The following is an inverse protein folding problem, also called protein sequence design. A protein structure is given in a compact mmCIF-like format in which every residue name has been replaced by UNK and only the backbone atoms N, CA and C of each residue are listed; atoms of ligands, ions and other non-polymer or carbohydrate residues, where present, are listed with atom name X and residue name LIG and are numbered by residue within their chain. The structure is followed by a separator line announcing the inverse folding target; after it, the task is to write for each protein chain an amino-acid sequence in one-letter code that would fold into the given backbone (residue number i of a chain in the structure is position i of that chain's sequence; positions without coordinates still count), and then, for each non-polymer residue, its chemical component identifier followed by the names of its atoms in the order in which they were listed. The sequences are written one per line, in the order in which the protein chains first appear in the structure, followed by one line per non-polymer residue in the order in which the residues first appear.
data_IF_546767288393
#
_entry.id   IF_546767288393
#
_cell.length_a   1.000
_cell.length_b   1.000
_cell.length_c   1.000
_cell.angle_alpha   90.00
_cell.angle_beta   90.00
_cell.angle_gamma   90.00
#
_symmetry.space_group_name_H-M   'P 1'
#
loop_
_entity.id
_entity.type
_entity.pdbx_description
1 polymer ?
#
# COMPACT_ATOMS: atom_id res chain seq x y z
N UNK A 1 -12.61 7.94 0.37
CA UNK A 1 -12.68 9.73 -0.11
C UNK A 1 -13.48 9.49 -1.17
N UNK A 2 -14.05 10.77 -1.85
CA UNK A 2 -14.71 11.26 -2.81
C UNK A 2 -13.29 12.03 -4.00
N UNK A 3 -13.79 11.44 -5.37
CA UNK A 3 -13.03 11.36 -6.42
C UNK A 3 -12.67 13.36 -6.34
N UNK A 4 -13.92 13.86 -6.25
CA UNK A 4 -13.89 15.40 -6.29
C UNK A 4 -13.19 15.81 -4.59
N UNK A 5 -12.92 15.08 -3.70
CA UNK A 5 -12.17 15.76 -2.96
C UNK A 5 -10.81 16.26 -2.83
N UNK A 6 -10.85 17.69 -2.55
CA UNK A 6 -9.24 17.67 -3.09
C UNK A 6 -8.06 17.44 -2.32
N UNK A 7 -8.17 16.47 -1.72
CA UNK A 7 -6.76 15.57 -1.16
C UNK A 7 -6.69 14.34 -2.35
N UNK A 8 -7.88 14.21 -2.80
CA UNK A 8 -7.71 12.77 -3.85
C UNK A 8 -6.73 12.52 -4.63
N UNK A 9 -5.88 13.96 -5.76
CA UNK A 9 -4.54 13.90 -6.69
C UNK A 9 -3.53 13.14 -5.34
N UNK A 10 -3.50 13.38 -4.34
CA UNK A 10 -2.19 12.90 -3.13
C UNK A 10 -2.44 11.38 -3.08
N UNK A 11 -4.20 10.81 -2.95
CA UNK A 11 -4.11 9.80 -2.62
C UNK A 11 -4.06 8.93 -3.83
N UNK A 12 -4.40 9.41 -4.72
CA UNK A 12 -3.94 8.36 -6.67
C UNK A 12 -2.80 8.49 -6.56
N UNK A 13 -1.54 9.66 -6.27
CA UNK A 13 -0.52 9.56 -6.64
C UNK A 13 0.16 8.53 -5.54
N UNK A 14 -0.01 8.64 -4.32
CA UNK A 14 0.11 7.22 -3.13
C UNK A 14 0.07 6.13 -3.73
N UNK A 15 -1.32 5.58 -4.11
CA UNK A 15 -1.57 4.36 -4.81
C UNK A 15 -1.03 4.36 -6.18
N UNK A 16 -0.24 5.27 -6.86
CA UNK A 16 0.68 5.19 -8.19
C UNK A 16 1.74 4.15 -7.32
N UNK A 17 2.29 4.92 -6.56
CA UNK A 17 3.83 4.95 -5.85
C UNK A 17 3.76 3.51 -5.82
N UNK A 18 2.23 2.83 -4.50
CA UNK A 18 2.42 1.82 -4.00
C UNK A 18 2.22 0.45 -4.92
N UNK A 19 1.87 0.90 -6.34
CA UNK A 19 2.03 0.11 -7.44
C UNK A 19 3.28 -0.05 -8.33
N UNK A 20 3.75 0.86 -8.37
CA UNK A 20 4.98 0.51 -9.51
C UNK A 20 6.20 0.75 -8.42
N UNK A 21 6.31 0.85 -6.90
CA UNK A 21 8.06 0.18 -6.52
C UNK A 21 7.83 -0.88 -6.23
N UNK A 22 9.23 -1.27 -6.78
CA UNK A 22 9.02 -3.10 -6.22
C UNK A 22 9.36 -3.08 -5.02
N UNK A 23 8.91 -4.29 -4.96
CA UNK A 23 9.96 -4.47 -3.29
C UNK A 23 9.20 -3.75 -1.83
N UNK A 24 8.16 -2.90 -2.35
CA UNK A 24 8.00 -1.85 -1.18
C UNK A 24 7.50 -2.48 -0.14
N UNK A 25 7.53 -1.69 0.85
CA UNK A 25 7.61 -2.66 2.74
C UNK A 25 6.71 -1.25 3.26
N UNK A 26 5.56 -1.53 3.10
CA UNK A 26 4.40 -0.68 4.49
C UNK A 26 4.70 -0.90 5.98
N UNK A 27 4.97 -0.04 6.80
CA UNK A 27 5.52 -0.48 8.15
C UNK A 27 4.75 0.42 9.10
N UNK A 28 3.49 -0.14 9.98
CA UNK A 28 2.48 0.58 10.95
C UNK A 28 2.00 -0.36 11.98
N UNK A 29 0.55 0.04 12.34
CA UNK A 29 0.12 -0.34 13.46
C UNK A 29 -0.41 -1.84 13.27
N UNK A 30 -0.52 -2.99 13.77
CA UNK A 30 -0.80 -4.16 13.51
C UNK A 30 -2.74 -3.63 12.43
N UNK A 31 -2.86 -3.35 13.13
CA UNK A 31 -4.48 -3.29 12.90
C UNK A 31 -4.39 -3.12 10.70
N UNK A 32 -3.70 -2.39 10.88
CA UNK A 32 -3.32 -1.95 9.15
C UNK A 32 -2.92 -3.25 8.28
N UNK A 33 -1.86 -3.94 8.57
CA UNK A 33 -1.97 -5.02 8.24
C UNK A 33 -3.25 -5.94 7.47
N UNK A 34 -4.47 -6.01 9.06
CA UNK A 34 -5.97 -6.31 8.51
C UNK A 34 -6.47 -5.94 7.29
N UNK A 35 -6.43 -4.74 7.04
CA UNK A 35 -6.95 -4.07 5.86
C UNK A 35 -5.92 -4.18 4.77
N UNK A 36 -4.90 -4.59 4.33
CA UNK A 36 -4.03 -4.23 3.64
C UNK A 36 -4.03 -5.23 2.76
N UNK A 37 -3.69 -7.04 3.63
CA UNK A 37 -4.47 -7.96 3.16
C UNK A 37 -5.11 -8.22 2.14
N UNK A 38 -6.72 -8.21 2.34
CA UNK A 38 -7.48 -8.10 1.25
C UNK A 38 -7.30 -7.32 0.25
N UNK A 39 -6.37 -6.39 0.42
CA UNK A 39 -6.16 -5.36 -0.62
C UNK A 39 -5.43 -5.63 -1.40
N UNK A 40 -3.81 -6.74 -1.30
CA UNK A 40 -3.39 -7.15 -2.11
C UNK A 40 -4.00 -8.13 -2.57
N UNK A 41 -4.83 -9.19 -1.90
CA UNK A 41 -5.39 -10.19 -2.78
C UNK A 41 -6.26 -9.58 -4.00
N UNK A 42 -7.20 -8.76 -4.02
CA UNK A 42 -7.49 -8.55 -5.17
C UNK A 42 -6.75 -7.71 -5.86
N UNK A 43 -6.14 -6.95 -5.85
CA UNK A 43 -4.89 -6.35 -6.52
C UNK A 43 -4.05 -7.59 -7.30
N UNK A 44 -4.16 -8.37 -6.57
CA UNK A 44 -3.34 -10.08 -7.35
C UNK A 44 -3.86 -10.48 -8.47
N UNK A 45 -5.43 -10.72 -8.36
CA UNK A 45 -6.78 -10.90 -8.76
C UNK A 45 -7.16 -9.94 -10.64
N UNK A 46 -6.23 -8.70 -9.90
CA UNK A 46 -6.49 -7.25 -11.60
C UNK A 46 -5.53 -7.72 -12.14
N UNK A 47 -4.09 -8.02 -11.25
CA UNK A 47 -2.76 -7.84 -12.16
C UNK A 47 -2.06 -9.34 -12.38
N UNK A 48 -2.99 -9.94 -12.75
CA UNK A 48 -1.75 -11.52 -12.24
C UNK A 48 -0.79 -11.91 -13.05
N UNK A 49 -0.07 -10.83 -13.99
CA UNK A 49 1.45 -10.36 -14.59
C UNK A 49 2.01 -9.93 -13.48
N UNK A 50 1.79 -9.19 -12.41
CA UNK A 50 2.39 -8.55 -11.33
C UNK A 50 2.80 -9.74 -10.43
N UNK A 51 4.42 -9.75 -10.52
CA UNK A 51 4.99 -10.94 -9.24
C UNK A 51 5.06 -10.58 -7.84
N UNK A 52 5.28 -9.16 -7.81
CA UNK A 52 5.80 -8.37 -6.22
C UNK A 52 4.75 -7.57 -6.57
N UNK A 53 3.98 -7.38 -4.80
CA UNK A 53 3.22 -6.62 -4.51
C UNK A 53 3.53 -6.34 -2.81
N UNK A 54 3.31 -4.42 -2.43
CA UNK A 54 3.68 -4.48 -1.34
C UNK A 54 4.09 -5.66 -0.49
N UNK A 55 4.74 -5.49 0.55
CA UNK A 55 4.84 -6.58 2.17
C UNK A 55 4.07 -5.27 3.36
N UNK A 56 3.78 -6.29 4.09
CA UNK A 56 3.52 -5.33 5.60
C UNK A 56 4.41 -5.72 6.34
N UNK A 57 4.97 -4.84 7.44
CA UNK A 57 5.84 -5.02 8.59
C UNK A 57 4.86 -4.65 9.89
N UNK A 58 4.71 -4.80 11.25
CA UNK A 58 4.31 -4.18 12.15
C UNK A 58 5.36 -2.95 12.89
N UNK A 59 5.19 -1.97 12.90
CA UNK A 59 6.11 -0.57 13.65
C UNK A 59 5.20 -0.06 14.42
N UNK A 60 5.33 1.24 14.50
CA UNK A 60 4.79 1.65 15.95
C UNK A 60 3.27 2.42 15.48
N UNK A 61 2.34 2.92 16.25
CA UNK A 61 1.40 2.47 16.56
C UNK A 61 0.97 4.03 15.86
N UNK A 62 1.32 5.07 15.48
CA UNK A 62 0.66 5.81 15.19
C UNK A 62 1.65 6.50 13.83
N UNK A 63 2.08 5.68 13.54
CA UNK A 63 3.18 6.28 11.83
C UNK A 63 2.93 5.15 10.96
N UNK A 64 2.49 5.28 9.39
CA UNK A 64 2.67 4.97 8.28
C UNK A 64 4.12 4.71 7.67
N UNK A 65 4.58 4.12 7.71
CA UNK A 65 6.52 4.13 6.90
C UNK A 65 6.12 3.55 5.86
N UNK A 66 6.62 3.77 4.69
CA UNK A 66 7.41 2.89 3.37
C UNK A 66 8.90 2.87 2.73
N UNK A 67 9.27 1.79 3.67
CA UNK A 67 10.80 1.34 3.57
C UNK A 67 11.32 0.82 1.78
N UNK A 68 11.74 1.08 1.35
CA UNK A 68 12.19 0.07 -0.18
C UNK A 68 13.47 -0.36 0.97
N UNK A 69 13.36 -1.58 0.52
CA UNK A 69 14.11 -2.74 0.89
C UNK A 69 15.60 -2.77 0.29
N UNK A 70 15.68 -1.96 -0.77
CA UNK A 70 16.82 -1.13 -1.21
C UNK A 70 17.14 0.11 -0.98
#
# INVERSE_FOLDING_TARGET
MRVSDPRWPAVRELARTLLRTQSLRVVGPSWLEQELQPLTLKLSDVQPARTEFPTFGIGDAEAIQFTNPD
#
